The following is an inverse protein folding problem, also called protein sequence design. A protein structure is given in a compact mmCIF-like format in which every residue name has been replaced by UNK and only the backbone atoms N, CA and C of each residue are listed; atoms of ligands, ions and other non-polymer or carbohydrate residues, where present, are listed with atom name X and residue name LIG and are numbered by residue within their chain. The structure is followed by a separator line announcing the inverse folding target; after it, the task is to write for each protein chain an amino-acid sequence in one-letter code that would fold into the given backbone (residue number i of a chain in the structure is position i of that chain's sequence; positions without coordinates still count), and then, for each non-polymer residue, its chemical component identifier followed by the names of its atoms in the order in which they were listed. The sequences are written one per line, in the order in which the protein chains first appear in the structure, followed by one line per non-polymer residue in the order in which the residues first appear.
data_IF_432382919994
#
_entry.id   IF_432382919994
#
_cell.length_a   1.000
_cell.length_b   1.000
_cell.length_c   1.000
_cell.angle_alpha   90.00
_cell.angle_beta   90.00
_cell.angle_gamma   90.00
#
_symmetry.space_group_name_H-M   'P 1'
#
loop_
_entity.id
_entity.type
_entity.pdbx_description
1 polymer ?
#
# COMPACT_ATOMS: atom_id res chain seq x y z
N UNK A 1 14.97 23.40 -7.87
CA UNK A 1 13.44 22.35 -7.96
C UNK A 1 14.18 20.93 -8.16
N UNK A 2 15.05 20.80 -9.48
CA UNK A 2 15.24 19.63 -10.00
C UNK A 2 15.64 18.51 -8.88
N UNK A 3 16.86 18.52 -7.83
CA UNK A 3 16.93 17.12 -7.14
C UNK A 3 16.41 17.24 -6.45
N UNK A 4 15.30 17.69 -5.51
CA UNK A 4 14.44 17.49 -4.27
C UNK A 4 13.07 16.91 -5.28
N UNK A 5 12.36 17.81 -5.77
CA UNK A 5 11.15 17.11 -6.65
C UNK A 5 11.68 15.36 -7.39
N UNK A 6 12.67 15.43 -7.80
CA UNK A 6 13.00 14.22 -8.17
C UNK A 6 12.90 12.93 -6.98
N UNK A 7 13.66 13.16 -6.02
CA UNK A 7 13.76 12.98 -4.76
C UNK A 7 12.58 12.48 -3.94
N UNK A 8 11.72 13.32 -4.16
CA UNK A 8 10.42 12.88 -3.42
C UNK A 8 9.39 12.12 -4.62
N UNK A 9 9.33 12.44 -6.03
CA UNK A 9 8.95 11.15 -7.09
C UNK A 9 9.18 10.22 -7.02
N UNK A 10 10.63 9.96 -6.68
CA UNK A 10 11.04 8.68 -6.40
C UNK A 10 10.75 7.87 -5.12
N UNK A 11 10.40 8.98 -4.27
CA UNK A 11 10.30 8.03 -2.92
C UNK A 11 8.66 7.67 -2.65
N UNK A 12 7.89 8.38 -3.76
CA UNK A 12 6.69 8.11 -3.73
C UNK A 12 6.64 6.84 -4.56
N UNK A 13 7.19 6.61 -5.82
CA UNK A 13 6.79 5.38 -6.52
C UNK A 13 7.36 4.07 -5.92
N UNK A 14 8.25 4.16 -4.94
CA UNK A 14 8.93 2.98 -4.02
C UNK A 14 7.94 3.00 -3.24
N UNK A 15 7.10 3.76 -2.58
CA UNK A 15 5.53 3.65 -1.46
C UNK A 15 4.38 2.96 -2.24
N UNK A 16 4.32 3.40 -3.73
CA UNK A 16 3.20 2.63 -4.41
C UNK A 16 4.10 1.06 -5.13
N UNK A 17 5.11 1.25 -5.18
CA UNK A 17 5.28 -0.13 -5.27
C UNK A 17 4.90 -0.98 -4.10
N UNK A 18 5.68 -0.51 -2.81
CA UNK A 18 5.08 -1.67 -1.56
C UNK A 18 3.83 -1.83 -1.38
N UNK A 19 2.91 -0.39 -2.07
CA UNK A 19 1.56 -0.61 -1.54
C UNK A 19 1.29 -2.28 -2.58
N UNK A 20 1.22 -1.94 -4.08
CA UNK A 20 1.23 -3.14 -5.16
C UNK A 20 1.30 -4.57 -4.32
N UNK A 21 2.21 -4.22 -4.21
CA UNK A 21 2.90 -5.81 -3.21
C UNK A 21 2.50 -6.60 -2.04
N UNK A 22 1.56 -5.35 -0.82
CA UNK A 22 0.83 -5.13 -0.49
C UNK A 22 -0.96 -5.74 -0.52
N UNK A 23 -1.36 -5.45 -1.74
CA UNK A 23 -2.57 -5.60 -2.34
C UNK A 23 -2.37 -7.17 -3.08
N UNK A 24 -1.41 -7.66 -3.54
CA UNK A 24 -1.32 -8.61 -4.01
C UNK A 24 -0.86 -10.14 -3.10
N UNK A 25 -0.57 -10.10 -2.24
CA UNK A 25 0.00 -10.54 -0.89
C UNK A 25 -1.74 -10.51 0.49
N UNK A 26 -2.81 -9.48 0.56
CA UNK A 26 -3.60 -9.91 0.99
C UNK A 26 -4.59 -10.29 -0.12
N UNK A 27 -4.62 -10.50 -1.54
CA UNK A 27 -5.32 -10.88 -2.63
C UNK A 27 -5.27 -12.79 -2.44
N UNK A 28 -3.56 -13.25 -2.53
CA UNK A 28 -3.21 -14.49 -2.16
C UNK A 28 -3.70 -14.86 -0.81
N UNK A 29 -4.03 -14.55 0.20
CA UNK A 29 -4.59 -14.76 1.75
C UNK A 29 -5.97 -14.74 1.30
N UNK A 30 -6.32 -14.16 0.64
CA UNK A 30 -8.09 -13.97 0.44
C UNK A 30 -8.59 -15.54 -0.03
N UNK A 31 -7.70 -15.57 -1.43
CA UNK A 31 -8.27 -16.80 -1.84
C UNK A 31 -8.11 -18.22 -1.19
N UNK A 32 -6.43 -18.60 -0.76
CA UNK A 32 -6.45 -19.12 0.85
C UNK A 32 -7.11 -19.37 1.28
N UNK A 33 -7.51 -18.48 1.97
CA UNK A 33 -8.58 -18.59 3.38
C UNK A 33 -9.70 -19.18 2.46
N UNK A 34 -9.88 -19.25 1.08
CA UNK A 34 -11.66 -19.47 0.80
C UNK A 34 -11.30 -20.42 0.33
N UNK A 35 -10.19 -21.45 -0.25
CA UNK A 35 -10.06 -22.74 -0.59
C UNK A 35 -9.85 -23.65 0.57
N UNK A 36 -8.88 -23.33 1.29
CA UNK A 36 -8.44 -24.12 2.88
C UNK A 36 -9.74 -23.86 4.27
N UNK A 37 -10.14 -22.93 3.33
CA UNK A 37 -11.70 -22.58 4.68
C UNK A 37 -10.82 -22.16 6.31
N UNK A 38 -9.78 -21.65 6.27
CA UNK A 38 -9.12 -21.05 6.97
C UNK A 38 -9.26 -20.01 7.85
N UNK A 39 -9.63 -20.24 8.96
CA UNK A 39 -10.57 -19.18 10.04
C UNK A 39 -9.34 -18.04 10.02
N UNK A 40 -8.36 -18.21 10.64
CA UNK A 40 -7.30 -17.16 11.33
C UNK A 40 -6.76 -16.93 10.20
N UNK A 41 -6.26 -17.35 8.61
CA UNK A 41 -6.12 -16.97 7.56
C UNK A 41 -7.21 -15.08 7.46
N UNK A 42 -8.64 -15.81 7.46
CA UNK A 42 -9.41 -14.66 7.12
C UNK A 42 -9.64 -13.54 8.11
N UNK A 43 -9.23 -13.62 9.11
CA UNK A 43 -8.72 -12.58 10.22
C UNK A 43 -7.33 -11.86 9.90
N UNK A 44 -6.38 -12.72 9.24
CA UNK A 44 -5.08 -11.58 8.58
C UNK A 44 -5.95 -10.91 7.20
N UNK A 45 -6.15 -11.23 6.71
CA UNK A 45 -6.66 -10.81 5.40
C UNK A 45 -7.57 -9.48 6.04
N UNK A 46 -8.93 -9.64 6.71
CA UNK A 46 -9.29 -8.48 7.30
C UNK A 46 -8.37 -7.59 7.98
N UNK A 47 -7.59 -7.66 8.73
CA UNK A 47 -6.42 -6.91 9.37
C UNK A 47 -5.43 -6.12 8.21
N UNK A 48 -5.23 -6.89 6.94
CA UNK A 48 -4.18 -5.97 6.22
C UNK A 48 -4.80 -5.31 5.65
N UNK A 49 -6.22 -5.76 5.18
CA UNK A 49 -7.00 -4.49 4.36
C UNK A 49 -6.70 -2.99 5.19
N UNK A 50 -6.49 -3.21 6.66
CA UNK A 50 -6.81 -1.72 7.37
C UNK A 50 -5.60 -1.50 6.67
N UNK A 51 -4.52 -2.18 6.90
CA UNK A 51 -3.09 -1.64 6.93
C UNK A 51 -2.75 -0.87 5.30
N UNK A 52 -3.66 -1.55 4.02
CA UNK A 52 -3.61 -0.99 2.95
C UNK A 52 -4.20 -0.09 2.85
N UNK A 53 -5.67 0.68 2.99
CA UNK A 53 -6.33 1.91 3.63
C UNK A 53 -5.16 2.65 4.06
N UNK A 54 -4.65 2.45 5.34
CA UNK A 54 -4.09 3.20 5.90
C UNK A 54 -2.62 3.58 4.97
N UNK A 55 -1.70 2.73 4.07
CA UNK A 55 -0.82 2.71 3.50
C UNK A 55 -1.43 3.78 1.84
N UNK A 56 -2.79 3.33 1.60
CA UNK A 56 -3.05 4.26 0.82
C UNK A 56 -3.20 5.88 0.87
N UNK A 57 -3.79 6.31 2.06
CA UNK A 57 -4.07 7.47 2.81
C UNK A 57 -2.53 8.39 2.90
N UNK A 58 -1.31 7.53 3.64
CA UNK A 58 -0.23 7.97 3.57
C UNK A 58 0.38 8.74 2.15
N UNK A 59 0.13 8.05 0.94
CA UNK A 59 0.53 7.89 -0.02
C UNK A 59 -0.23 9.09 -0.55
N UNK A 60 -1.40 9.30 -0.39
CA UNK A 60 -2.17 10.49 -1.09
C UNK A 60 -1.58 11.92 -0.26
N UNK A 61 -1.43 11.53 1.05
CA UNK A 61 -1.00 12.57 1.53
C UNK A 61 0.47 13.48 1.08
N UNK A 62 1.28 12.69 0.88
CA UNK A 62 2.66 12.44 0.48
C UNK A 62 2.46 13.19 -1.12
N UNK A 63 1.87 12.45 -1.81
CA UNK A 63 1.24 13.18 -3.08
C UNK A 63 0.72 14.83 -3.09
N UNK A 64 -0.30 15.16 -2.27
CA UNK A 64 -0.82 16.10 -1.89
C UNK A 64 0.72 17.15 -1.53
N UNK A 65 1.75 17.06 -0.39
CA UNK A 65 2.80 17.57 0.14
C UNK A 65 3.44 17.83 -1.08
N UNK A 66 4.10 17.01 -1.90
CA UNK A 66 4.61 17.02 -3.17
C UNK A 66 4.20 18.11 -3.97
N UNK A 67 3.02 17.95 -4.48
CA UNK A 67 2.47 19.19 -5.25
C UNK A 67 2.47 20.20 -4.42
N UNK A 68 2.52 20.72 -3.42
CA UNK A 68 2.22 22.12 -2.20
C UNK A 68 3.68 22.92 -2.37
N UNK A 69 4.79 21.91 -2.51
CA UNK A 69 6.03 22.53 -2.43
C UNK A 69 6.94 22.72 -3.77
N UNK A 70 6.20 21.87 -5.05
CA UNK A 70 7.01 22.23 -6.12
C UNK A 70 5.84 22.57 -7.16
#
# INVERSE_FOLDING_TARGET
MGKHLQRDLDGIKKELLTSGLMVEKALNNAIESLIDRHPELAKEVISGDRLIDQKENQIEEECLKVLALH
#
